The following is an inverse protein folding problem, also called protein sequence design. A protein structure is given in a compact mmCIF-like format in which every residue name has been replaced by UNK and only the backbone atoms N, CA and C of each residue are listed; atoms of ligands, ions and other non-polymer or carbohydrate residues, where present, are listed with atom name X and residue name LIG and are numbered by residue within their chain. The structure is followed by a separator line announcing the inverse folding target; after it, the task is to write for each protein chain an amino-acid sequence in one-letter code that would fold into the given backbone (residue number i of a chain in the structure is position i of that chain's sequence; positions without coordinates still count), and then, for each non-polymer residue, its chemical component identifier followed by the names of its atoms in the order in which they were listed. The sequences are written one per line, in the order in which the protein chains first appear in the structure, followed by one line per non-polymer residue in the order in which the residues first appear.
data_IF_947080452010
#
_entry.id   IF_947080452010
#
_cell.length_a   1.000
_cell.length_b   1.000
_cell.length_c   1.000
_cell.angle_alpha   90.00
_cell.angle_beta   90.00
_cell.angle_gamma   90.00
#
_symmetry.space_group_name_H-M   'P 1'
#
loop_
_entity.id
_entity.type
_entity.pdbx_description
1 polymer ?
#
# COMPACT_ATOMS: atom_id res chain seq x y z
N UNK A 1 -0.92 17.20 0.31
CA UNK A 1 -2.12 16.94 -0.05
C UNK A 1 -1.97 15.64 -0.68
N UNK A 2 -2.73 14.80 -1.03
CA UNK A 2 -2.78 13.97 -1.69
C UNK A 2 -2.99 14.57 -3.15
N UNK A 3 -2.70 14.05 -4.59
CA UNK A 3 -2.97 14.32 -5.57
C UNK A 3 -3.76 13.92 -6.28
N UNK A 4 -5.03 13.19 -5.07
CA UNK A 4 -6.01 12.15 -6.17
C UNK A 4 -7.33 13.03 -5.75
N UNK A 5 -8.29 13.01 -6.61
CA UNK A 5 -9.22 13.45 -5.82
C UNK A 5 -10.53 12.68 -4.87
N UNK A 6 -10.31 13.43 -3.90
CA UNK A 6 -11.19 13.78 -2.68
C UNK A 6 -12.57 12.74 -3.02
N UNK A 7 -13.22 11.83 -2.22
CA UNK A 7 -14.60 11.51 -3.03
C UNK A 7 -15.39 11.91 -1.96
N UNK A 8 -15.09 12.47 -0.39
CA UNK A 8 -15.50 12.77 0.34
C UNK A 8 -16.06 14.08 -0.09
N UNK A 9 -17.17 15.01 0.91
CA UNK A 9 -17.68 16.31 1.06
C UNK A 9 -16.74 17.39 0.75
N UNK A 10 -15.87 17.27 1.39
CA UNK A 10 -14.40 18.12 1.66
C UNK A 10 -13.47 17.68 1.87
N UNK A 11 -12.28 18.25 1.38
CA UNK A 11 -10.98 18.00 1.81
C UNK A 11 -10.85 18.23 3.37
N UNK A 12 -11.45 19.07 4.38
CA UNK A 12 -11.03 18.99 5.27
C UNK A 12 -11.69 17.87 6.11
N UNK A 13 -12.70 17.02 5.81
CA UNK A 13 -13.17 16.20 5.95
C UNK A 13 -12.01 14.95 5.44
N UNK A 14 -11.77 15.02 4.65
CA UNK A 14 -10.58 13.62 4.22
C UNK A 14 -9.37 14.04 5.22
N UNK A 15 -8.59 15.07 5.43
CA UNK A 15 -7.77 15.77 6.76
C UNK A 15 -8.09 15.03 7.58
N UNK A 16 -9.47 14.97 8.48
CA UNK A 16 -9.39 14.89 9.33
C UNK A 16 -9.14 13.45 9.90
N UNK A 17 -10.04 12.45 9.00
CA UNK A 17 -10.37 11.46 9.09
C UNK A 17 -8.28 10.89 8.92
N UNK A 18 -7.77 11.34 7.71
CA UNK A 18 -6.43 11.01 7.90
C UNK A 18 -5.21 11.48 9.17
N UNK A 19 -5.45 12.46 9.60
CA UNK A 19 -4.46 12.99 10.86
C UNK A 19 -5.54 12.36 12.44
N UNK A 20 -6.61 12.06 12.34
CA UNK A 20 -7.28 11.48 13.45
C UNK A 20 -7.09 9.95 13.55
N UNK A 21 -7.09 8.97 12.39
CA UNK A 21 -7.14 7.90 12.70
C UNK A 21 -6.06 6.88 11.94
N UNK A 22 -5.87 7.47 10.70
CA UNK A 22 -4.78 6.94 9.65
C UNK A 22 -3.47 6.84 9.80
N UNK A 23 -3.28 8.14 9.91
CA UNK A 23 -1.60 8.66 9.91
C UNK A 23 -1.09 8.11 11.60
N UNK A 24 -1.69 8.09 12.29
CA UNK A 24 -1.08 7.45 13.70
C UNK A 24 -1.04 6.34 14.49
N UNK A 25 -1.55 5.15 13.45
CA UNK A 25 -1.44 3.73 13.61
C UNK A 25 -0.49 3.47 12.56
N UNK A 26 -0.34 4.50 11.38
CA UNK A 26 0.88 3.89 9.82
C UNK A 26 1.87 3.43 10.49
N UNK A 27 2.73 2.43 9.88
CA UNK A 27 3.66 1.94 10.90
C UNK A 27 4.75 2.92 9.41
N UNK A 28 5.76 2.91 10.44
CA UNK A 28 7.31 3.99 9.73
C UNK A 28 7.75 3.66 8.94
N UNK A 29 7.98 2.30 8.04
CA UNK A 29 8.21 2.20 7.17
C UNK A 29 7.00 2.14 5.72
N UNK A 30 6.03 2.20 6.14
CA UNK A 30 4.97 2.59 5.35
C UNK A 30 5.22 4.08 4.68
N UNK A 31 5.03 4.98 6.12
CA UNK A 31 4.84 6.32 6.11
C UNK A 31 6.62 6.93 5.11
N UNK A 32 7.25 6.09 5.29
CA UNK A 32 8.71 6.16 4.32
C UNK A 32 8.43 6.09 3.18
N UNK A 33 7.18 4.81 2.67
CA UNK A 33 7.12 4.47 1.41
C UNK A 33 6.66 5.61 0.50
N UNK A 34 5.45 5.75 1.44
CA UNK A 34 4.50 7.03 1.27
C UNK A 34 5.47 8.14 0.90
N UNK A 35 6.05 8.79 1.53
CA UNK A 35 6.91 9.53 1.41
C UNK A 35 7.95 10.25 0.51
N UNK A 36 8.34 8.99 -0.13
CA UNK A 36 9.43 8.55 -0.97
C UNK A 36 8.85 8.54 -2.27
N UNK A 37 6.86 8.00 -2.34
CA UNK A 37 6.61 7.60 -3.87
C UNK A 37 5.47 9.22 -3.88
N UNK A 38 5.39 10.10 -3.30
CA UNK A 38 5.10 11.41 -3.25
C UNK A 38 6.35 12.02 -4.10
N UNK A 39 7.51 11.83 -3.92
CA UNK A 39 8.58 12.64 -5.00
C UNK A 39 8.61 12.03 -6.33
N UNK A 40 7.43 10.73 -6.93
CA UNK A 40 7.74 9.93 -7.93
C UNK A 40 6.74 10.61 -8.87
N UNK A 41 7.25 10.96 -10.34
CA UNK A 41 6.59 11.58 -11.43
C UNK A 41 5.21 10.96 -11.72
N UNK A 42 5.17 9.84 -10.88
CA UNK A 42 3.55 8.97 -11.42
C UNK A 42 3.51 8.48 -9.61
N UNK A 43 3.78 9.40 -8.48
CA UNK A 43 3.11 9.67 -7.07
C UNK A 43 1.94 9.37 -7.27
N UNK A 44 0.79 10.21 -7.71
CA UNK A 44 -1.03 9.77 -8.21
C UNK A 44 -1.10 8.38 -7.78
N UNK A 45 -0.19 7.77 -8.47
CA UNK A 45 -0.40 6.20 -8.46
C UNK A 45 -0.59 5.01 -7.06
N UNK A 46 0.14 6.03 -5.88
CA UNK A 46 0.09 5.70 -4.93
C UNK A 46 -1.54 5.15 -4.27
N UNK A 47 -1.09 4.03 -3.56
CA UNK A 47 -1.99 3.66 -3.16
C UNK A 47 -2.61 4.78 -1.47
N UNK A 48 -3.88 5.36 -1.83
CA UNK A 48 -4.44 6.19 -0.42
C UNK A 48 -4.17 5.23 1.30
N UNK A 49 -3.75 6.18 2.20
CA UNK A 49 -3.22 5.46 3.47
C UNK A 49 -5.16 5.20 3.88
N UNK A 50 -5.72 5.71 3.70
CA UNK A 50 -7.41 5.31 4.25
C UNK A 50 -7.87 3.85 3.68
N UNK A 51 -7.49 3.60 2.07
CA UNK A 51 -7.96 2.34 1.45
C UNK A 51 -6.95 1.12 2.39
N UNK A 52 -5.49 1.31 2.15
CA UNK A 52 -4.63 0.83 2.82
C UNK A 52 -5.16 0.11 4.20
N UNK A 53 -5.33 1.20 4.96
CA UNK A 53 -6.30 0.36 6.42
C UNK A 53 -7.11 -0.72 6.34
N UNK A 54 -8.02 0.03 5.67
CA UNK A 54 -9.31 -0.62 5.44
C UNK A 54 -8.88 -1.93 4.55
N UNK A 55 -7.67 -2.26 3.81
CA UNK A 55 -7.49 -3.46 3.27
C UNK A 55 -6.22 -4.51 4.57
N UNK A 56 -5.76 -3.89 5.42
CA UNK A 56 -5.29 -4.38 6.48
C UNK A 56 -5.96 -4.68 7.41
N UNK A 57 -7.08 -4.27 7.57
CA UNK A 57 -8.32 -4.52 8.47
C UNK A 57 -8.90 -6.28 7.87
N UNK A 58 -9.60 -5.91 6.81
CA UNK A 58 -9.76 -7.34 5.53
C UNK A 58 -9.51 -8.50 5.68
N UNK A 59 -7.66 -8.11 5.41
CA UNK A 59 -6.70 -9.22 5.53
C UNK A 59 -6.58 -10.08 6.84
N UNK A 60 -6.45 -9.11 8.08
CA UNK A 60 -6.81 -9.57 9.10
C UNK A 60 -8.11 -10.32 9.24
N UNK A 61 -9.03 -9.91 9.42
CA UNK A 61 -11.01 -10.42 9.42
C UNK A 61 -10.66 -11.88 8.64
N UNK A 62 -10.08 -11.97 6.84
CA UNK A 62 -9.84 -13.41 6.32
C UNK A 62 -9.03 -14.10 6.90
N UNK A 63 -8.06 -13.84 7.60
CA UNK A 63 -6.99 -14.57 7.71
C UNK A 63 -6.21 -15.40 6.79
N UNK A 64 -6.08 -14.17 6.19
CA UNK A 64 -5.13 -13.99 4.90
C UNK A 64 -3.83 -14.55 5.37
N UNK A 65 -3.24 -15.61 4.19
CA UNK A 65 -2.31 -16.66 4.28
C UNK A 65 -1.34 -16.69 2.59
N UNK A 66 -2.42 -16.38 1.82
CA UNK A 66 -1.59 -16.38 0.16
C UNK A 66 -2.70 -15.44 -0.40
N UNK A 67 -2.45 -14.12 -0.89
CA UNK A 67 -2.55 -13.18 -1.65
C UNK A 67 -1.78 -13.03 -2.86
N UNK A 68 -2.97 -12.05 -3.73
CA UNK A 68 -2.00 -11.87 -5.45
C UNK A 68 -2.27 -10.42 -5.59
N UNK A 69 -1.26 -9.82 -5.84
CA UNK A 69 -1.57 -8.21 -6.33
C UNK A 69 -1.08 -8.11 -7.74
N UNK A 70 -2.20 -7.43 -8.24
CA UNK A 70 -1.58 -7.01 -9.81
C UNK A 70 -1.26 -5.35 -9.77
N UNK A 71 -0.81 -4.93 -10.22
CA UNK A 71 -0.25 -3.79 -10.01
C UNK A 71 0.32 -3.22 -8.81
N UNK A 72 1.58 -3.42 -8.65
CA UNK A 72 2.60 -3.24 -7.23
C UNK A 72 3.10 -1.58 -7.13
N UNK A 73 2.83 -0.92 -8.45
CA UNK A 73 3.67 0.67 -8.48
C UNK A 73 5.33 0.63 -7.30
N UNK A 74 5.15 1.38 -7.08
CA UNK A 74 6.13 1.92 -6.02
C UNK A 74 6.07 0.74 -4.50
N UNK A 75 4.92 -0.03 -4.06
CA UNK A 75 4.67 -1.23 -3.31
C UNK A 75 4.22 -1.13 -1.95
N UNK A 76 3.47 0.50 -2.02
CA UNK A 76 3.04 0.66 -0.53
C UNK A 76 1.63 -0.76 -0.08
N UNK A 77 0.79 -0.77 -1.27
CA UNK A 77 0.24 -1.91 -0.96
C UNK A 77 0.42 -3.50 -0.43
N UNK A 78 1.54 -3.71 -1.45
CA UNK A 78 2.39 -4.78 -1.11
C UNK A 78 3.34 -5.03 0.30
N UNK A 79 3.90 -3.61 0.66
CA UNK A 79 4.32 -3.87 2.05
C UNK A 79 3.41 -3.60 3.00
N UNK A 80 2.01 -3.13 2.85
CA UNK A 80 1.20 -2.91 3.86
C UNK A 80 0.49 -4.58 3.88
N UNK A 81 0.25 -5.30 2.71
CA UNK A 81 0.07 -7.10 3.01
C UNK A 81 0.93 -7.35 3.65
N UNK A 82 2.08 -7.23 3.41
CA UNK A 82 3.69 -8.20 3.80
C UNK A 82 3.68 -7.99 5.57
N UNK A 83 2.87 -7.12 5.91
CA UNK A 83 3.09 -6.14 6.97
C UNK A 83 1.95 -7.35 8.48
N UNK A 84 1.11 -7.34 7.72
CA UNK A 84 -0.51 -7.90 7.40
C UNK A 84 -0.38 -8.69 7.84
N UNK A 85 -0.22 -10.19 6.80
CA UNK A 85 -0.19 -11.03 7.17
C UNK A 85 1.04 -12.11 8.08
N UNK A 86 0.64 -13.00 8.01
CA UNK A 86 1.69 -14.07 9.27
C UNK A 86 2.67 -14.62 8.23
N UNK A 87 3.62 -14.37 9.16
CA UNK A 87 5.17 -14.59 8.82
C UNK A 87 5.23 -15.48 7.65
N UNK A 88 4.86 -16.65 7.30
CA UNK A 88 4.42 -17.95 6.36
C UNK A 88 3.43 -17.83 5.67
N UNK A 89 2.92 -16.65 5.60
CA UNK A 89 2.32 -16.05 4.49
C UNK A 89 2.99 -15.69 3.12
N UNK A 90 2.65 -15.40 2.18
CA UNK A 90 3.01 -16.22 0.95
C UNK A 90 2.36 -14.79 -0.31
N UNK A 91 2.84 -13.87 -0.63
CA UNK A 91 2.28 -12.87 -1.55
C UNK A 91 2.74 -13.02 -2.98
N UNK A 92 1.91 -13.52 -4.18
CA UNK A 92 2.26 -12.90 -5.67
C UNK A 92 2.19 -12.10 -6.00
N UNK A 93 2.85 -10.81 -6.59
CA UNK A 93 3.21 -9.31 -7.09
C UNK A 93 3.40 -9.68 -8.22
N UNK A 94 2.40 -9.12 -9.09
CA UNK A 94 2.69 -9.05 -10.77
C UNK A 94 2.49 -7.39 -10.70
N UNK A 95 3.58 -6.97 -12.03
CA UNK A 95 4.04 -5.78 -12.31
C UNK A 95 4.43 -5.40 -13.53
N UNK A 96 4.37 -4.92 -14.38
CA UNK A 96 5.14 -4.74 -15.62
C UNK A 96 6.07 -4.28 -15.91
N UNK A 97 6.33 -2.92 -14.65
CA UNK A 97 7.91 -2.32 -14.38
C UNK A 97 8.33 -3.03 -12.71
N UNK A 98 9.39 -3.63 -13.29
CA UNK A 98 10.06 -3.94 -12.13
C UNK A 98 11.24 -2.86 -11.86
N UNK A 99 11.42 -1.77 -12.40
CA UNK A 99 12.19 -0.97 -11.34
C UNK A 99 11.48 -0.75 -10.79
N UNK A 100 10.41 -0.09 -10.15
CA UNK A 100 9.29 0.39 -9.87
C UNK A 100 9.18 -0.19 -8.09
N UNK A 101 9.42 -1.66 -8.55
CA UNK A 101 9.04 -2.75 -7.53
C UNK A 101 10.03 -2.97 -6.24
N UNK A 102 9.51 -2.92 -5.03
CA UNK A 102 10.78 -3.36 -4.11
C UNK A 102 11.19 -4.83 -3.92
N UNK A 103 12.92 -4.81 -3.94
CA UNK A 103 12.84 -6.62 -4.42
C UNK A 103 13.28 -6.92 -2.99
N UNK A 104 12.86 -6.08 -1.84
CA UNK A 104 13.29 -6.30 -0.21
C UNK A 104 12.84 -7.37 0.66
N UNK A 105 11.12 -7.24 0.16
CA UNK A 105 10.41 -8.33 0.93
C UNK A 105 10.42 -9.84 0.76
N UNK A 106 11.34 -10.70 1.66
CA UNK A 106 11.28 -11.79 1.97
C UNK A 106 10.15 -12.82 1.68
N UNK A 107 9.15 -12.84 1.40
CA UNK A 107 7.67 -13.74 1.02
C UNK A 107 6.90 -13.08 -0.19
N UNK A 108 7.74 -12.52 -0.78
CA UNK A 108 6.62 -12.00 -2.05
C UNK A 108 7.76 -13.07 -3.12
N UNK A 109 7.20 -13.32 -4.24
CA UNK A 109 7.23 -14.10 -5.39
C UNK A 109 6.67 -13.03 -6.46
N UNK A 110 7.58 -12.92 -7.20
CA UNK A 110 7.89 -10.93 -8.46
C UNK A 110 7.86 -12.37 -9.55
N UNK A 111 6.58 -11.83 -10.47
CA UNK A 111 6.07 -12.59 -12.07
C UNK A 111 6.53 -11.45 -12.50
N UNK A 112 7.45 -11.12 -13.76
CA UNK A 112 7.41 -10.58 -14.50
C UNK A 112 6.80 -11.36 -16.49
N UNK A 113 5.98 -11.07 -16.77
CA UNK A 113 5.48 -11.58 -17.87
C UNK A 113 6.13 -11.05 -19.57
N UNK A 114 7.44 -10.24 -19.47
CA UNK A 114 7.91 -9.80 -20.13
C UNK A 114 8.98 -10.34 -20.90
#
# INVERSE_FOLDING_TARGET
MSANPVILQSEKLTKYILETSVYPPEAETLEELRNATATHSWGFMGADPDAGQLMALLLKLLNAKKTIEVGVFTGYSLLLTALTIPDDGKIIALDPDRACSMNTISNVSYYDPS
#
